data_IF_289900273850
#
_entry.id   IF_289900273850
#
_cell.length_a   1.000
_cell.length_b   1.000
_cell.length_c   1.000
_cell.angle_alpha   90.00
_cell.angle_beta   90.00
_cell.angle_gamma   90.00
#
_symmetry.space_group_name_H-M   'P 1'
#
loop_
_entity.id
_entity.type
_entity.pdbx_description
1 polymer ?
#
# COMPACT_ATOMS: atom_id res chain seq x y z
N UNK A 1 68.02 -8.64 -5.87
CA UNK A 1 67.12 -8.37 -4.94
C UNK A 1 66.37 -7.66 -5.22
N UNK A 2 64.73 -8.43 -5.46
CA UNK A 2 63.72 -7.72 -5.89
C UNK A 2 62.90 -7.32 -4.67
N UNK A 3 62.14 -6.33 -5.19
CA UNK A 3 61.33 -5.28 -3.91
C UNK A 3 60.32 -5.28 -4.65
N UNK A 4 59.06 -6.81 -3.66
CA UNK A 4 57.65 -7.11 -4.18
C UNK A 4 57.21 -6.13 -3.08
N UNK A 5 56.21 -4.95 -3.88
CA UNK A 5 54.99 -4.52 -3.56
C UNK A 5 54.06 -5.17 -3.05
N UNK A 6 53.49 -4.78 -1.77
CA UNK A 6 52.33 -6.13 -1.10
C UNK A 6 51.29 -4.73 -1.66
N UNK A 7 50.18 -5.61 -2.78
CA UNK A 7 49.07 -4.82 -2.95
C UNK A 7 47.96 -4.99 -1.60
N UNK A 8 47.53 -3.69 -0.97
CA UNK A 8 46.40 -4.14 -0.16
C UNK A 8 45.17 -4.28 -1.26
N UNK A 9 44.75 -5.02 -1.05
CA UNK A 9 43.40 -5.57 -1.45
C UNK A 9 42.03 -4.32 -1.26
N UNK A 10 41.61 -3.35 -1.75
CA UNK A 10 40.51 -2.71 -0.99
C UNK A 10 39.22 -3.54 -0.69
N UNK A 11 38.75 -3.83 0.40
CA UNK A 11 37.57 -4.79 0.71
C UNK A 11 36.62 -3.45 -0.20
N UNK A 12 35.58 -4.29 -1.32
CA UNK A 12 34.77 -3.64 -2.06
C UNK A 12 33.62 -3.50 -0.83
N UNK A 13 33.19 -2.53 -0.19
CA UNK A 13 31.70 -2.45 0.17
C UNK A 13 30.37 -3.28 -0.42
N UNK A 14 30.07 -3.98 -0.24
CA UNK A 14 28.78 -4.70 -0.69
C UNK A 14 27.82 -3.60 -1.04
N UNK A 15 27.66 -2.92 -1.99
CA UNK A 15 26.88 -1.96 -2.44
C UNK A 15 25.31 -2.67 -2.22
N UNK A 16 24.65 -1.96 -0.79
CA UNK A 16 23.28 -1.76 -0.31
C UNK A 16 22.72 -2.14 -1.70
N UNK A 17 21.07 -2.73 -1.52
CA UNK A 17 20.18 -2.97 -2.05
C UNK A 17 19.21 -2.54 -1.84
N UNK A 18 19.15 -0.78 -2.34
CA UNK A 18 18.16 -0.31 -2.04
C UNK A 18 17.90 1.24 -3.07
N UNK A 19 17.01 1.98 -2.80
CA UNK A 19 17.49 3.25 -4.22
C UNK A 19 16.94 3.98 -2.86
N UNK A 20 17.61 5.63 -3.06
CA UNK A 20 17.16 6.52 -2.15
C UNK A 20 15.27 7.56 -2.63
N UNK A 21 14.82 7.07 -1.34
CA UNK A 21 13.48 7.98 -1.05
C UNK A 21 13.54 9.42 -1.60
N UNK A 22 14.78 9.48 -1.70
CA UNK A 22 15.01 11.46 -2.03
C UNK A 22 15.21 11.35 -3.60
N UNK A 23 14.89 10.47 -4.23
CA UNK A 23 15.67 10.45 -5.83
C UNK A 23 15.34 11.54 -6.97
N UNK A 24 16.33 12.08 -7.37
CA UNK A 24 16.64 13.04 -8.06
C UNK A 24 15.23 13.22 -9.20
N UNK A 25 15.05 14.27 -9.64
CA UNK A 25 13.76 14.00 -10.84
C UNK A 25 14.24 13.84 -12.11
N UNK A 26 13.64 13.36 -12.81
CA UNK A 26 13.90 12.39 -14.18
C UNK A 26 14.65 11.10 -13.80
N UNK A 27 13.88 10.49 -13.22
CA UNK A 27 14.77 9.00 -13.29
C UNK A 27 13.58 8.13 -12.93
N UNK A 28 13.98 7.07 -13.78
CA UNK A 28 12.58 5.98 -14.02
C UNK A 28 13.31 5.14 -12.93
N UNK A 29 12.39 3.80 -12.64
CA UNK A 29 13.01 2.78 -11.21
C UNK A 29 13.99 1.80 -12.43
N UNK A 30 14.69 1.01 -12.35
CA UNK A 30 14.95 0.38 -12.90
C UNK A 30 14.10 -0.99 -13.22
N UNK A 31 13.77 -1.68 -13.75
CA UNK A 31 13.11 -2.85 -14.10
C UNK A 31 13.15 -4.77 -13.21
N UNK A 32 14.72 -4.38 -12.61
CA UNK A 32 15.17 -4.92 -11.73
C UNK A 32 14.40 -5.18 -10.35
N UNK A 33 14.24 -3.79 -9.91
CA UNK A 33 13.73 -3.33 -8.31
C UNK A 33 12.40 -3.53 -8.64
N UNK A 34 11.44 -3.50 -9.94
CA UNK A 34 9.69 -3.46 -9.82
C UNK A 34 9.47 -4.70 -9.98
N UNK A 35 8.31 -5.00 -8.65
CA UNK A 35 7.64 -6.45 -8.57
C UNK A 35 6.78 -6.97 -9.46
N UNK A 36 5.85 -5.92 -9.99
CA UNK A 36 4.69 -6.46 -10.64
C UNK A 36 5.61 -6.01 -11.97
N UNK A 37 6.00 -6.86 -12.74
CA UNK A 37 7.19 -7.07 -13.45
C UNK A 37 6.41 -6.77 -15.25
N UNK A 38 4.70 -6.33 -14.89
CA UNK A 38 4.30 -5.91 -16.26
C UNK A 38 4.09 -4.74 -16.40
N UNK A 39 4.30 -3.73 -15.37
CA UNK A 39 4.33 -2.66 -14.96
C UNK A 39 5.62 -1.75 -16.33
N UNK A 40 4.68 -0.55 -16.72
CA UNK A 40 5.63 0.01 -17.79
C UNK A 40 6.73 0.55 -17.47
N UNK A 41 6.23 1.35 -16.17
CA UNK A 41 7.22 2.27 -15.89
C UNK A 41 7.03 2.23 -14.21
N UNK A 42 8.10 2.99 -13.39
CA UNK A 42 7.57 3.39 -12.58
C UNK A 42 8.55 5.00 -12.23
N UNK A 43 8.11 6.16 -12.08
CA UNK A 43 8.06 7.07 -11.94
C UNK A 43 8.49 8.01 -10.53
N UNK A 44 9.84 8.00 -10.76
CA UNK A 44 10.34 8.90 -9.16
C UNK A 44 9.87 10.26 -8.88
N UNK A 45 9.79 11.06 -10.08
CA UNK A 45 9.63 12.25 -10.26
C UNK A 45 7.71 12.29 -9.40
N UNK A 46 7.18 12.01 -10.30
CA UNK A 46 5.62 12.17 -10.20
C UNK A 46 4.86 11.21 -9.90
N UNK A 47 5.87 10.85 -8.78
CA UNK A 47 4.73 9.47 -8.30
C UNK A 47 4.01 8.27 -8.33
N UNK A 48 3.81 8.08 -9.61
CA UNK A 48 2.82 7.32 -10.03
C UNK A 48 3.89 5.86 -10.80
N UNK A 49 3.19 4.94 -11.44
CA UNK A 49 3.41 3.51 -12.03
C UNK A 49 2.51 3.63 -13.18
N UNK A 50 2.98 3.58 -14.19
CA UNK A 50 2.15 2.85 -15.69
C UNK A 50 1.82 1.60 -15.70
N UNK A 51 0.93 1.69 -15.36
CA UNK A 51 -0.12 -0.04 -15.07
C UNK A 51 -0.52 -0.50 -16.65
N UNK A 52 -0.78 -1.66 -17.11
CA UNK A 52 -1.46 -2.55 -17.86
C UNK A 52 -3.16 -1.64 -17.71
N UNK A 53 -3.65 -1.51 -18.08
CA UNK A 53 -5.33 -1.17 -17.81
C UNK A 53 -5.63 -2.44 -18.50
N UNK A 54 -6.90 -2.96 -18.49
CA UNK A 54 -8.03 -3.83 -18.22
C UNK A 54 -9.52 -3.42 -18.47
N UNK A 55 -10.57 -3.68 -19.59
CA UNK A 55 -11.69 -3.28 -19.57
C UNK A 55 -12.52 -4.54 -19.06
N UNK A 56 -13.73 -4.54 -18.32
CA UNK A 56 -14.61 -4.76 -17.87
C UNK A 56 -16.12 -4.34 -18.30
N UNK A 57 -16.97 -4.74 -17.43
CA UNK A 57 -18.55 -4.21 -17.57
C UNK A 57 -18.92 -4.80 -16.31
N UNK A 58 -19.82 -3.88 -15.40
CA UNK A 58 -20.79 -4.32 -14.60
C UNK A 58 -22.39 -3.56 -15.51
N UNK A 59 -23.38 -4.54 -14.99
CA UNK A 59 -24.40 -4.13 -15.49
C UNK A 59 -24.50 -3.25 -16.74
N UNK A 60 -23.93 -3.25 -17.87
CA UNK A 60 -23.41 -2.59 -19.02
C UNK A 60 -22.88 -1.05 -19.11
N UNK A 61 -22.66 -0.92 -17.63
CA UNK A 61 -21.53 -0.19 -17.44
C UNK A 61 -20.33 -0.33 -17.88
N UNK A 62 -19.35 0.09 -18.34
CA UNK A 62 -18.26 0.25 -18.83
C UNK A 62 -17.20 0.50 -17.55
N UNK A 63 -16.86 -0.36 -16.85
CA UNK A 63 -15.24 -0.39 -16.06
C UNK A 63 -13.68 -0.50 -16.22
N UNK A 64 -12.32 0.19 -15.73
CA UNK A 64 -11.64 0.09 -15.99
C UNK A 64 -10.74 -0.38 -14.64
N UNK A 65 -10.04 -1.41 -14.99
CA UNK A 65 -9.01 -2.12 -13.69
C UNK A 65 -7.74 -2.78 -14.01
N UNK A 66 -7.20 -3.02 -13.09
CA UNK A 66 -5.82 -2.71 -13.36
C UNK A 66 -5.50 -4.57 -12.62
N UNK A 67 -4.37 -5.56 -13.17
CA UNK A 67 -4.04 -6.42 -12.01
C UNK A 67 -2.59 -7.05 -10.98
N UNK A 68 -2.61 -6.63 -10.13
CA UNK A 68 -1.68 -6.72 -9.34
C UNK A 68 -1.30 -7.92 -8.71
N UNK A 69 -1.80 -8.94 -8.45
CA UNK A 69 -1.48 -10.14 -7.45
C UNK A 69 -2.65 -11.17 -7.59
N UNK A 70 -2.26 -12.59 -7.51
CA UNK A 70 -2.86 -13.48 -8.00
C UNK A 70 -2.23 -14.63 -7.01
N UNK A 71 -3.42 -15.49 -6.46
CA UNK A 71 -3.02 -16.76 -5.68
C UNK A 71 -2.29 -17.30 -6.81
N UNK A 72 -2.31 -17.85 -7.69
CA UNK A 72 -1.67 -18.93 -8.37
C UNK A 72 0.07 -18.50 -8.84
N UNK A 73 0.64 -19.24 -8.53
CA UNK A 73 2.20 -19.01 -9.13
C UNK A 73 2.10 -19.24 -10.50
N UNK A 74 1.30 -20.29 -11.00
CA UNK A 74 1.41 -19.90 -12.37
C UNK A 74 0.55 -18.72 -13.03
N UNK A 75 -0.61 -18.14 -12.65
CA UNK A 75 -1.39 -17.23 -13.20
C UNK A 75 0.23 -15.85 -13.02
N UNK A 76 0.86 -15.77 -12.02
CA UNK A 76 1.38 -14.47 -11.50
C UNK A 76 2.98 -14.61 -12.36
N UNK A 77 3.28 -15.63 -13.15
CA UNK A 77 4.22 -15.81 -14.41
C UNK A 77 3.53 -15.44 -15.37
N UNK A 78 2.18 -15.81 -15.82
CA UNK A 78 1.60 -16.02 -17.09
C UNK A 78 1.36 -13.76 -17.12
N UNK A 79 0.74 -13.55 -16.22
CA UNK A 79 1.02 -12.31 -16.20
C UNK A 79 1.93 -11.07 -15.44
N UNK A 80 2.86 -11.56 -15.26
CA UNK A 80 4.26 -11.03 -14.88
C UNK A 80 4.03 -9.93 -13.87
N UNK A 81 2.91 -10.63 -12.77
CA UNK A 81 2.57 -10.03 -11.59
C UNK A 81 2.91 -10.55 -10.21
N UNK A 82 2.59 -10.23 -9.29
CA UNK A 82 2.99 -10.32 -7.82
C UNK A 82 2.35 -11.61 -7.48
N UNK A 83 3.19 -13.11 -6.75
CA UNK A 83 2.37 -14.27 -6.23
C UNK A 83 2.10 -14.05 -5.27
N UNK A 84 0.94 -13.71 -4.48
CA UNK A 84 0.68 -13.65 -3.16
C UNK A 84 -0.38 -15.07 -2.90
N UNK A 85 0.35 -16.46 -2.66
CA UNK A 85 -0.30 -17.20 -2.28
C UNK A 85 -1.74 -16.97 -0.90
N UNK A 86 -1.17 -16.55 0.18
CA UNK A 86 -2.74 -16.22 0.98
C UNK A 86 -3.80 -15.79 0.50
N UNK A 87 -4.02 -15.06 -0.93
CA UNK A 87 -5.13 -14.22 -1.26
C UNK A 87 -6.40 -15.75 -1.72
N UNK A 88 -5.89 -17.34 -1.82
CA UNK A 88 -6.57 -18.16 -2.16
C UNK A 88 -7.50 -18.69 -0.68
N UNK A 89 -7.05 -18.07 0.42
CA UNK A 89 -8.14 -17.80 1.27
C UNK A 89 -8.42 -17.01 1.89
N UNK A 90 -8.95 -15.63 0.82
CA UNK A 90 -10.05 -14.41 0.90
C UNK A 90 -11.44 -15.07 0.55
N UNK A 91 -11.48 -16.23 0.33
CA UNK A 91 -13.39 -16.41 -0.10
C UNK A 91 -13.50 -17.51 1.38
N UNK A 92 -12.85 -17.95 2.22
CA UNK A 92 -12.63 -18.74 3.53
C UNK A 92 -13.36 -17.61 4.17
N UNK A 93 -14.68 -17.89 4.70
CA UNK A 93 -15.54 -17.59 5.40
C UNK A 93 -16.29 -15.87 5.49
N UNK A 94 -15.90 -15.38 4.42
CA UNK A 94 -16.21 -14.08 3.70
C UNK A 94 -16.59 -14.15 2.30
N UNK A 95 -17.73 -14.45 2.31
CA UNK A 95 -17.80 -14.41 0.55
C UNK A 95 -18.05 -13.01 0.06
N UNK A 96 -18.35 -11.65 0.98
CA UNK A 96 -18.27 -10.55 0.39
C UNK A 96 -17.10 -9.89 0.20
N UNK A 97 -16.10 -10.68 0.62
CA UNK A 97 -14.49 -10.50 0.65
C UNK A 97 -14.43 -10.43 -0.94
N UNK A 98 -14.95 -11.39 -1.87
CA UNK A 98 -14.17 -11.67 -3.06
C UNK A 98 -15.45 -11.70 -3.84
N UNK A 99 -15.36 -11.44 -5.61
CA UNK A 99 -16.38 -10.94 -6.27
C UNK A 99 -16.51 -12.20 -6.96
N UNK A 100 -17.11 -12.87 -7.69
CA UNK A 100 -17.33 -14.03 -8.96
C UNK A 100 -17.70 -13.15 -10.46
N UNK A 101 -16.27 -12.95 -11.17
CA UNK A 101 -16.71 -12.36 -11.99
C UNK A 101 -16.87 -13.84 -13.69
N UNK A 102 -17.32 -12.91 -14.39
CA UNK A 102 -17.39 -13.81 -15.90
C UNK A 102 -16.49 -13.62 -17.01
N UNK A 103 -16.00 -14.30 -17.59
CA UNK A 103 -15.39 -13.73 -18.67
C UNK A 103 -15.20 -15.25 -19.82
N UNK A 104 -14.65 -14.84 -20.84
CA UNK A 104 -14.58 -15.95 -21.54
C UNK A 104 -13.13 -16.79 -21.75
N UNK A 105 -12.27 -16.07 -20.65
CA UNK A 105 -10.68 -16.79 -20.74
C UNK A 105 -10.83 -16.95 -19.28
N UNK A 106 -10.17 -18.22 -18.60
CA UNK A 106 -9.85 -18.72 -16.88
C UNK A 106 -8.96 -17.55 -16.76
N UNK A 107 -7.90 -17.15 -17.44
CA UNK A 107 -6.94 -16.27 -17.15
C UNK A 107 -7.04 -14.53 -17.41
N UNK A 108 -7.53 -13.97 -15.80
CA UNK A 108 -8.04 -12.82 -15.84
C UNK A 108 -7.20 -11.28 -17.17
N UNK A 109 -7.64 -10.76 -17.35
CA UNK A 109 -7.29 -9.71 -18.39
C UNK A 109 -6.92 -10.00 -19.87
N UNK A 110 -7.32 -10.93 -20.13
CA UNK A 110 -6.79 -11.77 -21.68
C UNK A 110 -7.91 -11.67 -22.50
N UNK A 111 -9.77 -11.37 -21.96
CA UNK A 111 -11.00 -11.38 -22.40
C UNK A 111 -11.62 -10.09 -21.58
N UNK A 112 -12.24 -9.39 -22.45
CA UNK A 112 -13.45 -8.55 -21.27
C UNK A 112 -13.70 -9.31 -20.27
N UNK A 113 -14.18 -8.69 -18.84
CA UNK A 113 -14.60 -9.04 -17.71
C UNK A 113 -16.13 -8.79 -17.20
N UNK A 114 -17.17 -9.21 -16.87
CA UNK A 114 -18.15 -8.74 -16.14
C UNK A 114 -18.34 -9.03 -15.06
N UNK A 115 -18.25 -8.15 -13.87
CA UNK A 115 -18.10 -7.99 -12.48
C UNK A 115 -19.34 -7.93 -12.13
N UNK A 116 -19.41 -8.37 -10.30
CA UNK A 116 -20.80 -8.38 -10.01
C UNK A 116 -20.91 -6.62 -9.51
N UNK A 117 -20.25 -6.02 -9.31
CA UNK A 117 -20.12 -4.55 -8.59
C UNK A 117 -18.57 -4.29 -8.72
N UNK A 118 -19.15 -2.56 -8.43
CA UNK A 118 -17.96 -1.42 -8.91
C UNK A 118 -17.97 -0.87 -7.90
N UNK A 119 -17.47 0.51 -7.60
CA UNK A 119 -16.64 1.31 -7.09
C UNK A 119 -17.76 2.44 -7.02
N UNK A 120 -18.23 3.62 -6.02
CA UNK A 120 -18.53 4.61 -6.50
C UNK A 120 -17.92 5.25 -6.18
N UNK A 121 -17.11 6.28 -7.39
CA UNK A 121 -16.05 7.36 -7.38
C UNK A 121 -16.82 8.44 -6.95
N UNK A 122 -17.65 9.04 -6.91
CA UNK A 122 -18.38 10.21 -6.98
C UNK A 122 -18.46 11.30 -5.49
N UNK A 123 -18.13 10.30 -4.36
CA UNK A 123 -17.92 11.14 -3.19
C UNK A 123 -16.79 11.94 -3.34
N UNK A 124 -16.91 12.96 -2.52
CA UNK A 124 -16.02 13.64 -1.80
C UNK A 124 -15.32 13.71 -0.97
N UNK A 125 -13.60 13.41 -1.19
CA UNK A 125 -12.83 12.65 0.08
C UNK A 125 -13.02 14.29 0.54
N UNK A 126 -13.02 14.00 2.27
CA UNK A 126 -12.78 15.23 3.26
C UNK A 126 -12.32 15.21 4.27
N UNK A 127 -11.21 16.45 4.72
CA UNK A 127 -10.37 16.18 6.04
C UNK A 127 -10.31 17.12 6.78
N UNK A 128 -10.77 16.78 8.10
CA UNK A 128 -10.63 17.90 8.91
C UNK A 128 -9.49 17.25 10.29
N UNK A 129 -7.92 17.74 10.35
CA UNK A 129 -7.36 17.30 11.19
C UNK A 129 -7.59 17.74 12.71
N UNK A 130 -7.05 16.79 13.11
CA UNK A 130 -7.38 17.53 15.11
C UNK A 130 -6.39 18.89 15.44
N UNK A 131 -6.72 18.97 16.14
CA UNK A 131 -5.86 20.76 16.99
C UNK A 131 -4.09 20.11 16.88
N UNK A 132 -3.34 21.39 16.52
CA UNK A 132 -1.72 20.93 16.45
C UNK A 132 -1.75 21.19 18.15
N UNK A 133 -0.73 20.54 18.50
CA UNK A 133 0.62 19.86 17.54
C UNK A 133 0.20 18.26 17.14
N UNK A 134 -0.83 18.15 17.79
CA UNK A 134 -0.98 16.86 17.66
C UNK A 134 -2.34 16.11 16.93
N UNK A 135 -2.39 16.12 15.25
CA UNK A 135 -3.31 16.28 14.73
C UNK A 135 -4.16 14.69 14.47
N UNK A 136 -3.89 14.05 14.94
CA UNK A 136 -4.14 12.68 14.86
C UNK A 136 -4.87 12.44 16.54
N UNK A 137 -5.94 11.94 16.42
CA UNK A 137 -7.11 11.78 15.53
C UNK A 137 -7.55 12.53 14.80
N UNK A 138 -7.87 12.42 13.40
CA UNK A 138 -8.80 13.47 12.92
C UNK A 138 -10.16 14.37 13.42
N UNK A 139 -10.52 15.65 13.51
CA UNK A 139 -11.60 15.54 14.12
C UNK A 139 -13.04 14.90 13.19
N UNK A 140 -13.06 15.24 12.00
CA UNK A 140 -14.01 14.67 10.70
C UNK A 140 -13.37 14.30 9.60
N UNK A 141 -13.59 13.12 8.56
CA UNK A 141 -12.76 12.69 7.43
C UNK A 141 -13.92 11.83 6.50
N UNK A 142 -14.39 12.16 5.43
CA UNK A 142 -14.77 11.22 4.44
C UNK A 142 -13.83 10.00 3.16
N UNK A 143 -14.09 9.26 2.93
CA UNK A 143 -13.32 8.46 2.05
C UNK A 143 -13.76 9.21 0.42
N UNK A 144 -12.92 9.40 -0.50
CA UNK A 144 -13.85 9.26 -2.06
C UNK A 144 -14.33 8.97 -2.47
N UNK A 145 -14.08 7.72 -2.03
CA UNK A 145 -15.03 6.48 -3.18
C UNK A 145 -15.17 5.28 -2.19
N UNK A 146 -16.08 4.62 -2.28
CA UNK A 146 -16.79 3.81 -1.55
C UNK A 146 -17.43 2.17 -2.81
N UNK A 147 -17.00 1.31 -1.97
CA UNK A 147 -17.52 -0.06 -2.64
C UNK A 147 -18.93 0.09 -2.78
N UNK A 148 -19.80 -0.04 -3.75
CA UNK A 148 -21.14 -0.89 -3.92
C UNK A 148 -21.15 -1.98 -3.63
N UNK A 149 -22.36 -2.31 -3.67
CA UNK A 149 -22.91 -3.96 -3.53
C UNK A 149 -22.29 -4.56 -4.36
N UNK A 150 -21.66 -6.21 -3.67
CA UNK A 150 -20.90 -6.94 -4.66
C UNK A 150 -19.80 -6.51 -5.42
N UNK A 151 -19.25 -5.00 -4.91
CA UNK A 151 -17.76 -4.88 -4.73
C UNK A 151 -16.82 -5.60 -3.90
N UNK A 152 -16.02 -6.21 -4.85
CA UNK A 152 -14.49 -6.66 -3.84
C UNK A 152 -13.55 -6.49 -5.01
N UNK A 153 -12.26 -5.76 -4.45
CA UNK A 153 -10.76 -5.66 -5.74
C UNK A 153 -10.87 -7.36 -5.86
N UNK A 154 -10.83 -8.23 -4.84
CA UNK A 154 -10.57 -9.75 -5.10
C UNK A 154 -11.50 -10.72 -5.57
N UNK A 155 -11.35 -11.33 -6.91
CA UNK A 155 -11.69 -11.50 -7.57
C UNK A 155 -11.36 -13.15 -8.04
N UNK A 156 -12.60 -13.95 -8.24
CA UNK A 156 -12.38 -15.12 -9.19
C UNK A 156 -13.13 -15.68 -10.41
N UNK A 157 -12.26 -15.91 -11.25
CA UNK A 157 -13.24 -16.04 -12.32
C UNK A 157 -13.86 -17.32 -12.42
N UNK A 158 -15.74 -17.38 -13.03
CA UNK A 158 -16.28 -18.51 -13.16
C UNK A 158 -16.03 -19.66 -13.64
N UNK A 159 -15.68 -20.97 -12.90
CA UNK A 159 -15.51 -21.94 -13.23
C UNK A 159 -13.62 -22.29 -13.21
N UNK A 160 -13.40 -21.32 -12.31
CA UNK A 160 -11.79 -21.29 -11.97
C UNK A 160 -11.78 -20.64 -10.54
N UNK A 161 -12.54 -21.20 -9.33
CA UNK A 161 -12.73 -20.45 -8.23
C UNK A 161 -11.49 -20.59 -7.53
N UNK A 162 -10.58 -21.69 -7.34
CA UNK A 162 -9.68 -21.82 -7.01
C UNK A 162 -8.25 -20.74 -7.11
N UNK A 163 -8.32 -19.81 -7.62
CA UNK A 163 -7.57 -19.09 -8.53
C UNK A 163 -8.20 -17.84 -7.91
N UNK A 164 -7.75 -16.56 -6.83
CA UNK A 164 -7.97 -15.20 -6.95
C UNK A 164 -7.14 -14.63 -7.17
N UNK A 165 -7.38 -13.38 -8.00
CA UNK A 165 -7.07 -12.28 -8.35
C UNK A 165 -6.88 -11.18 -7.46
N UNK A 166 -6.21 -10.00 -7.62
CA UNK A 166 -6.09 -8.64 -7.25
C UNK A 166 -6.88 -8.08 -8.31
N UNK A 167 -8.24 -7.44 -8.59
CA UNK A 167 -7.98 -6.53 -9.63
C UNK A 167 -8.91 -5.68 -9.10
N UNK A 168 -8.55 -4.65 -8.63
CA UNK A 168 -8.84 -3.48 -8.29
C UNK A 168 -9.60 -2.44 -9.71
N UNK A 169 -10.43 -2.19 -9.44
CA UNK A 169 -11.42 -0.74 -10.53
C UNK A 169 -10.87 0.52 -10.08
N UNK A 170 -10.56 1.06 -11.39
CA UNK A 170 -9.67 2.40 -11.33
C UNK A 170 -10.28 3.60 -12.15
N UNK A 171 -11.79 3.39 -12.70
CA UNK A 171 -12.60 4.08 -13.10
C UNK A 171 -13.78 3.52 -13.72
N UNK A 172 -14.80 4.45 -13.92
CA UNK A 172 -16.37 3.86 -14.57
C UNK A 172 -16.54 4.67 -15.05
N UNK A 173 -17.45 4.21 -16.34
CA UNK A 173 -17.89 5.29 -17.92
C UNK A 173 -16.89 5.18 -18.73
N UNK A 174 -17.08 5.07 -19.87
CA UNK A 174 -16.70 5.52 -21.28
C UNK A 174 -15.47 6.63 -21.65
N UNK A 175 -15.67 7.63 -20.65
CA UNK A 175 -14.64 8.84 -20.37
C UNK A 175 -15.98 10.17 -20.37
N UNK A 176 -15.19 11.27 -20.59
CA UNK A 176 -13.96 11.61 -20.05
C UNK A 176 -13.41 11.29 -18.88
N UNK A 177 -12.46 10.86 -17.89
CA UNK A 177 -12.16 10.58 -17.03
C UNK A 177 -11.73 11.75 -16.31
N UNK A 178 -12.19 12.12 -14.88
CA UNK A 178 -12.19 13.08 -14.28
C UNK A 178 -11.09 12.72 -13.46
N UNK A 179 -9.60 13.15 -13.83
CA UNK A 179 -8.41 12.69 -12.84
C UNK A 179 -7.79 13.96 -12.28
N UNK A 180 -8.90 14.87 -11.51
CA UNK A 180 -8.68 15.92 -11.25
C UNK A 180 -9.29 16.00 -9.58
N UNK A 181 -10.82 16.03 -9.93
CA UNK A 181 -11.90 15.43 -8.43
C UNK A 181 -11.77 14.39 -8.45
N UNK A 182 -11.51 13.06 -9.02
CA UNK A 182 -11.80 11.77 -9.37
C UNK A 182 -13.30 11.16 -9.04
N UNK A 183 -14.32 12.31 -10.05
CA UNK A 183 -15.96 11.37 -9.54
C UNK A 183 -16.17 10.60 -10.19
N UNK A 184 -15.19 9.87 -11.28
CA UNK A 184 -15.37 8.60 -11.84
C UNK A 184 -14.41 8.04 -11.84
N UNK A 185 -12.97 8.58 -11.13
CA UNK A 185 -11.51 7.21 -11.05
C UNK A 185 -11.13 7.54 -9.71
N UNK A 186 -10.19 6.63 -9.67
CA UNK A 186 -9.52 6.50 -8.14
C UNK A 186 -8.98 7.57 -7.79
N UNK A 187 -8.91 7.91 -6.45
CA UNK A 187 -8.37 9.06 -5.86
C UNK A 187 -6.72 9.28 -6.03
N UNK A 188 -6.18 7.77 -6.60
CA UNK A 188 -4.92 8.24 -6.86
C UNK A 188 -4.43 8.13 -8.27
N UNK A 189 -5.59 7.55 -9.02
CA UNK A 189 -5.07 8.11 -10.98
C UNK A 189 -5.21 9.09 -11.16
N UNK A 190 -3.92 9.54 -11.65
CA UNK A 190 -3.71 10.37 -12.77
C UNK A 190 -3.57 10.36 -13.84
N UNK A 191 -3.52 9.07 -14.59
CA UNK A 191 -4.23 9.13 -16.20
C UNK A 191 -4.58 7.93 -16.68
N UNK A 192 -5.61 7.56 -17.96
CA UNK A 192 -5.74 7.01 -18.32
C UNK A 192 -6.31 7.16 -19.56
N UNK A 193 -5.55 5.93 -20.00
CA UNK A 193 -5.45 5.91 -21.74
C UNK A 193 -5.90 4.62 -22.50
N UNK A 194 -7.24 4.52 -22.85
CA UNK A 194 -7.99 3.57 -23.27
C UNK A 194 -7.42 3.19 -24.93
N UNK A 195 -6.25 3.63 -25.34
CA UNK A 195 -6.18 2.99 -26.75
C UNK A 195 -4.89 2.34 -26.75
N UNK A 196 -3.61 3.15 -25.71
CA UNK A 196 -2.61 2.13 -25.20
C UNK A 196 -3.36 0.80 -23.73
N UNK A 197 -3.84 1.38 -23.44
CA UNK A 197 -4.50 0.52 -22.60
C UNK A 197 -3.88 0.47 -21.18
N UNK A 198 -3.31 1.54 -20.74
CA UNK A 198 -2.76 2.56 -19.72
C UNK A 198 -3.14 2.96 -18.49
N UNK A 199 -2.38 2.97 -17.23
CA UNK A 199 -3.38 4.20 -16.23
C UNK A 199 -2.03 4.11 -15.20
N UNK A 200 -1.80 5.40 -15.10
CA UNK A 200 -0.98 5.87 -14.10
C UNK A 200 -1.36 6.16 -12.64
N UNK A 201 -1.02 5.27 -12.24
CA UNK A 201 -1.84 5.45 -10.79
C UNK A 201 -0.56 5.55 -9.18
N UNK A 202 -0.90 6.62 -8.49
CA UNK A 202 0.32 7.01 -7.63
C UNK A 202 0.48 5.87 -6.75
N UNK A 203 1.68 5.57 -6.01
CA UNK A 203 2.28 4.42 -5.22
C UNK A 203 2.58 5.52 -3.64
N UNK A 204 2.82 4.86 -2.93
CA UNK A 204 2.74 5.05 -1.42
C UNK A 204 4.49 4.76 -1.41
N UNK A 205 5.27 5.83 -0.65
CA UNK A 205 6.81 5.49 0.14
C UNK A 205 6.35 4.46 1.36
N UNK A 206 7.22 3.27 1.48
CA UNK A 206 7.02 2.41 2.83
C UNK A 206 8.20 2.07 2.86
N UNK A 207 8.42 0.81 4.00
CA UNK A 207 9.61 0.05 4.42
C UNK A 207 9.38 -1.53 4.34
N UNK A 208 10.25 -1.83 4.16
CA UNK A 208 10.10 -3.34 4.16
C UNK A 208 11.97 -4.25 4.77
N UNK A 209 11.69 -4.93 6.15
CA UNK A 209 12.77 -5.29 6.28
C UNK A 209 14.35 -4.32 6.64
N UNK A 210 13.86 -2.97 6.69
CA UNK A 210 14.96 -1.91 7.00
C UNK A 210 14.97 -0.80 5.42
N UNK A 211 14.24 -1.82 4.67
CA UNK A 211 14.60 -1.19 2.74
C UNK A 211 13.67 -0.48 2.69
N UNK A 212 13.85 0.50 2.34
CA UNK A 212 12.49 1.50 1.26
C UNK A 212 12.01 0.61 0.00
N UNK A 213 10.61 0.65 0.29
CA UNK A 213 9.88 0.12 -0.84
C UNK A 213 8.76 1.12 -1.27
N UNK A 214 8.17 0.70 -2.70
CA UNK A 214 6.99 1.11 -3.35
C UNK A 214 5.71 0.11 -2.97
N UNK A 215 4.25 0.90 -2.63
CA UNK A 215 3.71 -0.04 -2.64
C UNK A 215 2.35 0.83 -3.14
N UNK A 216 1.94 0.03 -3.83
CA UNK A 216 -0.15 0.78 -4.68
C UNK A 216 -0.74 0.54 -3.30
N UNK A 217 -2.01 1.38 -3.42
CA UNK A 217 -2.85 1.46 -2.03
C UNK A 217 -4.44 1.44 -2.90
N UNK A 218 -5.17 0.83 -2.96
CA UNK A 218 -6.39 0.64 -3.77
C UNK A 218 -7.84 0.71 -3.02
N UNK A 219 -8.20 -0.52 -1.92
CA UNK A 219 -8.89 -0.08 -0.55
C UNK A 219 -8.53 -0.16 0.41
N UNK A 220 -9.39 0.11 1.49
CA UNK A 220 -9.52 -0.06 2.71
C UNK A 220 -10.64 -0.29 3.20
N UNK A 221 -11.13 -1.18 4.60
CA UNK A 221 -12.13 -1.47 5.30
C UNK A 221 -12.18 -0.67 6.09
N UNK A 222 -11.57 0.58 6.57
CA UNK A 222 -12.00 1.15 7.72
C UNK A 222 -11.85 2.65 6.96
N UNK A 223 -12.99 3.84 7.34
CA UNK A 223 -13.26 4.85 6.95
C UNK A 223 -12.14 5.92 6.73
N UNK A 224 -11.50 6.11 7.67
CA UNK A 224 -10.41 7.16 8.03
C UNK A 224 -8.80 6.30 7.41
N UNK A 225 -8.80 5.59 7.19
CA UNK A 225 -7.86 4.97 6.90
C UNK A 225 -8.10 5.11 5.49
N UNK A 226 -9.32 4.65 4.89
CA UNK A 226 -9.68 4.71 2.84
C UNK A 226 -9.44 6.14 2.66
N UNK A 227 -9.76 7.38 3.48
CA UNK A 227 -9.40 9.09 3.23
C UNK A 227 -7.68 8.97 3.31
N UNK A 228 -7.22 8.27 4.40
CA UNK A 228 -6.06 8.99 4.59
C UNK A 228 -5.35 8.10 3.60
N UNK A 229 -5.60 6.72 3.36
CA UNK A 229 -4.51 6.02 2.15
C UNK A 229 -5.49 6.58 1.02
N UNK A 230 -6.14 7.54 0.11
CA UNK A 230 -6.58 7.81 -0.73
C UNK A 230 -7.16 6.68 -1.67
N UNK A 231 -7.65 5.59 -0.94
CA UNK A 231 -8.74 4.74 -1.22
C UNK A 231 -9.55 4.62 -1.13
N UNK A 232 -10.49 3.13 -1.87
CA UNK A 232 -11.78 3.15 -1.94
C UNK A 232 -11.95 2.57 -0.47
N UNK A 233 -12.94 2.99 0.16
CA UNK A 233 -13.38 2.11 1.31
C UNK A 233 -15.02 0.90 1.26
N UNK A 234 -13.97 -0.13 1.40
CA UNK A 234 -14.93 -1.35 1.34
C UNK A 234 -14.87 -1.80 2.62
N UNK A 235 -15.80 -1.87 3.57
CA UNK A 235 -16.16 -2.18 5.14
C UNK A 235 -16.05 -3.81 4.78
N UNK A 236 -16.39 -4.69 3.96
CA UNK A 236 -16.95 -5.60 3.83
C UNK A 236 -15.09 -6.96 4.34
N UNK A 237 -14.22 -6.08 3.59
CA UNK A 237 -12.63 -6.26 3.60
C UNK A 237 -12.51 -6.50 5.33
N UNK A 238 -12.54 -6.11 5.88
CA UNK A 238 -12.67 -6.30 7.43
C UNK A 238 -12.71 -7.88 8.18
N UNK A 239 -13.64 -8.28 6.92
CA UNK A 239 -14.29 -9.73 7.15
C UNK A 239 -13.21 -10.86 6.71
N UNK A 240 -12.25 -10.62 6.33
CA UNK A 240 -11.26 -11.17 5.75
C UNK A 240 -10.54 -12.33 6.64
N UNK A 241 -10.83 -13.81 6.67
CA UNK A 241 -10.41 -14.33 7.80
C UNK A 241 -8.86 -14.04 8.54
N UNK A 242 -8.78 -14.43 9.72
CA UNK A 242 -7.74 -13.94 10.88
C UNK A 242 -7.44 -12.60 11.13
N UNK A 243 -8.28 -12.01 11.67
CA UNK A 243 -8.11 -10.63 12.74
C UNK A 243 -7.16 -11.28 13.82
N UNK A 244 -5.77 -11.30 14.08
CA UNK A 244 -4.76 -11.41 15.26
C UNK A 244 -4.22 -12.60 15.01
N UNK A 245 -3.16 -12.76 13.72
CA UNK A 245 -2.44 -13.08 13.91
C UNK A 245 -1.71 -15.15 14.57
N UNK A 246 -3.15 -15.49 14.39
CA UNK A 246 -2.98 -17.06 14.97
C UNK A 246 -3.37 -17.81 13.69
N UNK A 247 -1.96 -18.48 12.96
CA UNK A 247 -2.13 -19.34 11.71
C UNK A 247 -1.95 -18.44 10.97
N UNK A 248 -0.72 -17.81 10.39
CA UNK A 248 -0.18 -17.60 9.00
C UNK A 248 -0.08 -18.08 7.91
N UNK A 249 -0.67 -19.23 7.75
CA UNK A 249 -0.88 -20.01 6.87
C UNK A 249 -2.59 -19.81 5.82
N UNK A 250 -3.24 -19.80 7.12
CA UNK A 250 -4.67 -19.96 6.53
C UNK A 250 -5.20 -18.44 6.11
N UNK A 251 -4.60 -17.68 6.78
CA UNK A 251 -4.83 -16.00 6.58
C UNK A 251 -4.90 -15.65 4.85
N UNK A 252 -5.94 -14.79 5.39
CA UNK A 252 -5.83 -13.85 3.50
C UNK A 252 -4.52 -12.76 4.15
N UNK A 253 -4.52 -12.36 5.15
CA UNK A 253 -4.11 -11.15 5.89
C UNK A 253 -2.33 -11.21 6.03
N UNK A 254 -1.46 -10.15 5.14
CA UNK A 254 -0.21 -10.05 6.56
C UNK A 254 -0.21 -8.84 6.73
N UNK A 255 0.27 -9.07 8.41
CA UNK A 255 0.70 -7.39 8.93
C UNK A 255 1.74 -6.37 8.54
N UNK A 256 1.09 -4.89 8.57
CA UNK A 256 1.09 -3.81 7.97
C UNK A 256 1.34 -3.14 9.37
N UNK A 257 2.62 -2.10 9.65
CA UNK A 257 2.58 -1.24 10.68
C UNK A 257 3.04 0.12 10.53
N UNK A 258 2.05 0.84 11.21
CA UNK A 258 1.63 2.15 10.95
C UNK A 258 1.78 3.00 12.81
N UNK A 259 2.45 4.24 13.06
CA UNK A 259 2.13 4.75 14.59
C UNK A 259 1.31 6.28 14.60
N UNK A 260 0.27 5.91 15.33
CA UNK A 260 0.05 7.28 15.68
C UNK A 260 0.62 8.56 16.02
N UNK A 261 1.59 8.48 16.69
CA UNK A 261 1.93 9.41 17.57
C UNK A 261 3.71 8.99 17.12
N UNK A 262 3.71 8.89 15.97
CA UNK A 262 5.72 9.15 15.62
C UNK A 262 5.87 10.39 15.81
N UNK A 263 7.55 10.54 15.74
CA UNK A 263 7.53 11.87 16.07
C UNK A 263 7.64 12.59 14.68
N UNK A 264 6.95 14.11 14.74
CA UNK A 264 7.55 14.85 13.53
C UNK A 264 8.45 15.79 13.39
N UNK A 265 9.21 15.89 12.34
CA UNK A 265 10.17 17.21 12.54
C UNK A 265 10.92 17.34 12.76
N UNK A 266 12.07 16.17 12.82
CA UNK A 266 13.72 16.20 13.30
C UNK A 266 14.27 15.81 12.02
N UNK A 267 15.15 17.17 11.72
CA UNK A 267 16.26 16.65 11.05
C UNK A 267 17.24 15.86 12.05
N UNK A 268 17.67 14.75 12.37
CA UNK A 268 19.23 14.50 13.16
C UNK A 268 20.25 15.00 12.45
N UNK A 269 21.02 15.13 13.66
CA UNK A 269 22.54 15.51 12.20
C UNK A 269 22.62 14.61 11.64
N UNK A 270 22.99 15.48 10.35
CA UNK A 270 23.44 14.38 9.44
C UNK A 270 24.90 13.30 9.96
N UNK A 271 24.59 12.05 9.48
CA UNK A 271 26.02 11.16 9.50
C UNK A 271 26.58 11.59 8.69
N UNK A 272 27.41 12.10 8.28
CA UNK A 272 28.45 12.97 7.34
C UNK A 272 27.95 11.97 5.77
N UNK A 273 27.02 12.88 5.10
CA UNK A 273 27.21 12.14 3.54
C UNK A 273 25.72 11.79 3.31
N UNK A 274 24.43 12.47 4.26
CA UNK A 274 23.18 12.10 3.94
C UNK A 274 22.67 13.46 3.39
N UNK A 275 22.08 13.57 2.72
CA UNK A 275 21.36 15.45 2.35
C UNK A 275 19.80 15.17 2.25
N UNK A 276 19.95 15.99 3.47
CA UNK A 276 18.72 16.43 4.09
C UNK A 276 17.48 15.57 4.67
N UNK A 277 16.53 16.04 5.44
CA UNK A 277 15.79 15.18 6.48
C UNK A 277 14.74 14.50 5.80
N UNK A 278 14.29 14.59 4.49
CA UNK A 278 13.32 14.04 3.94
C UNK A 278 13.49 12.01 3.95
N UNK A 279 12.53 11.96 4.10
CA UNK A 279 12.16 10.07 4.55
C UNK A 279 11.90 9.85 6.23
N UNK A 280 12.14 11.04 7.02
CA UNK A 280 12.50 10.32 8.47
C UNK A 280 11.20 10.57 9.53
N UNK A 281 9.92 10.72 8.67
CA UNK A 281 8.97 10.95 9.09
C UNK A 281 7.78 9.77 8.58
N UNK A 282 6.95 9.31 9.67
CA UNK A 282 6.06 8.57 9.56
C UNK A 282 5.04 8.47 10.30
N UNK A 283 3.98 7.80 9.90
CA UNK A 283 2.70 7.77 10.86
C UNK A 283 1.68 8.76 10.78
N UNK A 284 0.56 8.45 11.31
CA UNK A 284 -0.88 8.95 11.23
C UNK A 284 -0.70 11.06 11.67
N UNK A 285 -0.08 10.84 13.01
CA UNK A 285 0.50 12.30 12.80
C UNK A 285 0.90 13.15 12.10
N UNK A 286 2.38 12.95 11.44
CA UNK A 286 2.84 13.29 10.19
C UNK A 286 2.17 13.42 9.22
N UNK A 287 1.22 12.77 8.40
CA UNK A 287 0.46 12.39 7.24
C UNK A 287 -0.76 13.74 7.73
N UNK A 288 -0.84 13.95 8.58
CA UNK A 288 -2.03 14.80 8.95
C UNK A 288 -1.49 16.51 9.20
N UNK A 289 0.06 16.01 9.80
CA UNK A 289 0.29 17.68 9.86
C UNK A 289 0.92 18.26 8.30
N UNK A 290 1.34 17.22 6.97
CA UNK A 290 1.68 17.55 6.06
C UNK A 290 0.36 18.65 5.24
N UNK A 291 -0.86 18.85 5.58
CA UNK A 291 -1.88 19.51 5.19
C UNK A 291 -1.97 19.64 3.56
N UNK A 292 -1.63 18.28 3.05
CA UNK A 292 -1.81 17.83 1.58
C UNK A 292 -2.77 16.41 2.35
N UNK A 293 -2.71 16.36 2.99
CA UNK A 293 -3.49 14.58 3.08
C UNK A 293 -5.09 15.11 2.55
N UNK A 294 -6.16 15.71 2.64
CA UNK A 294 -7.34 16.10 2.83
C UNK A 294 -7.31 16.41 1.01
N UNK A 295 -5.96 17.12 0.13
CA UNK A 295 -6.18 17.65 -1.05
C UNK A 295 -6.10 16.26 -2.09
N UNK A 296 -6.91 16.64 -3.17
CA UNK A 296 -6.60 15.62 -4.18
C UNK A 296 -5.56 16.11 -4.81
N UNK A 297 -5.38 14.60 -5.44
CA UNK A 297 -3.69 14.16 -6.04
C UNK A 297 -3.95 14.09 -7.35
N UNK A 298 -3.87 15.34 -8.43
CA UNK A 298 -3.96 15.20 -9.63
C UNK A 298 -2.81 16.09 -10.47
N UNK A 299 -2.37 15.42 -11.13
CA UNK A 299 -1.07 16.50 -11.97
C UNK A 299 -1.21 17.89 -12.14
N UNK A 300 -2.51 18.14 -11.72
CA UNK A 300 -3.18 19.72 -12.28
C UNK A 300 -2.35 20.51 -10.88
N UNK A 301 -2.83 19.48 -9.69
CA UNK A 301 -2.00 20.46 -8.52
C UNK A 301 -0.65 19.51 -7.82
N UNK A 302 0.36 20.06 -8.72
CA UNK A 302 1.78 19.93 -8.34
C UNK A 302 2.31 19.65 -7.01
N UNK A 303 1.71 20.61 -5.83
CA UNK A 303 2.40 20.53 -4.89
C UNK A 303 1.60 19.80 -3.56
N UNK A 304 0.52 19.04 -4.23
CA UNK A 304 -0.14 17.45 -3.25
C UNK A 304 1.43 16.65 -3.86
N UNK A 305 1.67 16.70 -5.00
CA UNK A 305 2.42 15.42 -5.78
C UNK A 305 3.89 15.39 -5.17
N UNK A 306 4.09 16.95 -5.15
CA UNK A 306 5.76 17.22 -4.37
C UNK A 306 5.34 16.74 -3.37
N UNK A 307 4.45 17.32 -2.22
CA UNK A 307 4.28 16.67 -1.05
C UNK A 307 4.58 15.39 -0.55
N UNK A 308 3.92 14.54 -1.45
CA UNK A 308 3.54 12.94 -1.04
C UNK A 308 4.97 12.73 -1.54
N UNK A 309 6.07 12.92 -2.93
CA UNK A 309 7.25 12.53 -2.57
C UNK A 309 8.48 13.09 -1.41
N UNK A 310 7.78 14.09 -0.87
CA UNK A 310 8.69 14.46 0.17
C UNK A 310 8.19 13.68 1.79
N UNK A 311 7.28 12.59 1.48
CA UNK A 311 6.86 11.84 2.57
C UNK A 311 5.42 12.58 2.84
N UNK A 312 4.60 12.41 2.45
CA UNK A 312 3.14 13.38 2.72
C UNK A 312 2.70 12.27 3.32
N UNK A 313 2.42 10.94 2.91
CA UNK A 313 1.91 9.71 2.69
C UNK A 313 2.20 9.21 4.50
N UNK A 314 1.62 7.74 4.89
CA UNK A 314 1.66 7.53 6.08
C UNK A 314 3.06 6.55 6.33
N UNK A 315 3.68 6.37 5.33
CA UNK A 315 4.84 5.75 5.14
C UNK A 315 5.25 4.41 6.16
N UNK A 316 3.98 3.55 6.10
CA UNK A 316 4.37 2.27 6.75
C UNK A 316 4.72 1.19 6.51
N UNK A 317 5.37 0.10 6.95
CA UNK A 317 6.21 -0.57 7.09
C UNK A 317 5.30 -1.98 6.94
N UNK A 318 5.79 -2.90 5.76
CA UNK A 318 5.40 -4.34 5.51
C UNK A 318 6.30 -5.69 6.27
N UNK A 319 5.43 -6.45 6.56
CA UNK A 319 6.28 -7.16 7.03
C UNK A 319 6.69 -8.51 6.48
N UNK A 320 6.63 -8.28 5.44
CA UNK A 320 6.63 -9.74 4.64
C UNK A 320 6.42 -8.82 3.33
N UNK A 321 7.74 -9.38 2.00
CA UNK A 321 8.03 -8.74 0.53
C UNK A 321 7.79 -9.91 -0.75
N UNK A 322 7.08 -9.70 -1.40
CA UNK A 322 6.85 -11.08 -2.58
C UNK A 322 7.91 -11.55 -3.22
N UNK A 323 9.44 -10.52 -2.94
CA UNK A 323 10.57 -11.16 -3.74
C UNK A 323 11.65 -11.50 -2.18
N UNK A 324 11.32 -11.69 -1.03
CA UNK A 324 11.55 -12.30 -0.14
C UNK A 324 12.75 -13.17 -0.23
N UNK A 325 13.85 -13.61 0.25
CA UNK A 325 14.95 -14.13 -0.11
C UNK A 325 14.37 -15.63 0.36
N UNK A 326 13.84 -15.83 1.12
CA UNK A 326 13.40 -17.08 1.95
C UNK A 326 12.24 -17.46 1.56
N UNK A 327 11.57 -19.07 1.06
CA UNK A 327 10.68 -19.22 0.11
C UNK A 327 9.62 -19.11 1.16
N UNK A 328 9.72 -19.41 2.73
CA UNK A 328 8.66 -19.45 3.59
C UNK A 328 8.37 -17.64 3.95
N UNK A 329 8.77 -17.07 3.81
CA UNK A 329 8.60 -15.66 4.09
C UNK A 329 7.99 -14.96 3.09
N UNK A 330 8.07 -15.36 1.85
CA UNK A 330 7.41 -15.40 0.17
C UNK A 330 6.03 -15.66 0.63
N UNK A 331 6.11 -16.92 1.19
CA UNK A 331 4.71 -17.62 1.61
C UNK A 331 3.43 -17.24 2.17
N UNK A 332 4.13 -15.98 2.74
CA UNK A 332 3.37 -15.28 3.98
C UNK A 332 2.57 -13.82 3.49
N UNK A 333 3.57 -13.31 1.85
CA UNK A 333 3.09 -12.36 0.92
C UNK A 333 1.36 -12.35 0.70
N UNK A 334 0.95 -11.15 0.91
CA UNK A 334 -1.02 -10.92 1.10
C UNK A 334 -0.98 -9.52 0.30
N UNK A 335 -1.19 -8.86 -0.65
CA UNK A 335 -1.41 -7.28 -0.67
C UNK A 335 -2.80 -6.67 0.13
N UNK A 336 -3.60 -7.76 1.11
CA UNK A 336 -4.43 -7.36 2.00
C UNK A 336 -3.85 -7.72 3.20
N UNK A 337 -3.53 -6.34 3.55
CA UNK A 337 -2.40 -5.82 4.85
C UNK A 337 -3.43 -5.74 5.88
N UNK A 338 -2.88 -6.11 7.10
CA UNK A 338 -3.96 -6.15 8.40
C UNK A 338 -3.02 -5.17 9.55
N UNK A 339 -3.37 -3.59 9.36
CA UNK A 339 -2.86 -2.74 10.19
C UNK A 339 -2.62 -2.66 11.28
N UNK A 340 -2.05 -2.69 11.53
CA UNK A 340 -1.27 -2.73 13.31
C UNK A 340 -0.85 -1.26 13.58
N UNK A 341 -1.72 -0.27 14.36
CA UNK A 341 -1.69 1.30 14.99
C UNK A 341 -0.75 1.33 16.45
N UNK A 342 0.96 1.44 16.04
CA UNK A 342 1.62 1.44 17.42
C UNK A 342 1.30 2.92 17.84
N UNK A 343 1.37 2.97 19.21
CA UNK A 343 1.56 4.15 19.97
C UNK A 343 2.85 3.87 21.05
N UNK A 344 3.67 4.77 20.64
CA UNK A 344 4.93 4.89 21.55
C UNK A 344 4.23 5.29 23.25
N UNK A 345 4.76 4.81 24.48
CA UNK A 345 4.83 5.41 25.72
C UNK A 345 5.43 6.78 25.92
N UNK A 346 4.56 7.56 26.43
CA UNK A 346 5.06 8.60 27.30
C UNK A 346 6.29 8.93 27.45
N UNK A 347 7.34 7.71 28.15
CA UNK A 347 8.56 7.98 28.60
C UNK A 347 9.28 7.66 27.07
N UNK A 348 9.04 6.78 25.92
CA UNK A 348 9.41 6.92 24.58
C UNK A 348 9.27 8.29 24.16
N UNK A 349 8.47 8.76 24.12
CA UNK A 349 8.21 9.98 23.74
C UNK A 349 9.13 10.71 24.23
N UNK A 350 9.59 11.21 25.37
CA UNK A 350 10.21 12.15 26.43
C UNK A 350 12.01 11.91 26.22
N UNK A 351 11.97 10.94 25.96
CA UNK A 351 13.09 10.32 25.50
C UNK A 351 13.75 10.24 24.16
N UNK A 352 12.66 10.58 23.39
CA UNK A 352 13.22 10.52 21.79
C UNK A 352 13.25 9.50 21.22
N UNK A 353 12.85 8.26 21.28
CA UNK A 353 12.55 7.39 21.18
C UNK A 353 11.91 7.12 19.75
N UNK A 354 11.07 8.16 19.57
CA UNK A 354 9.67 7.67 18.53
C UNK A 354 9.88 8.08 17.22
N UNK A 355 11.40 8.28 16.90
CA UNK A 355 11.43 8.19 14.98
C UNK A 355 11.07 6.76 14.40
N UNK A 356 11.45 7.83 13.18
CA UNK A 356 11.23 6.16 11.88
C UNK A 356 11.59 4.94 12.42
N UNK A 357 10.80 4.16 12.03
CA UNK A 357 11.17 2.42 11.75
C UNK A 357 11.14 2.36 10.99
N UNK A 358 11.60 0.87 10.15
CA UNK A 358 11.48 0.53 8.66
C UNK A 358 11.76 -0.92 8.71
N UNK A 359 11.26 -1.73 10.48
CA UNK A 359 11.64 -3.26 9.79
C UNK A 359 10.81 -3.81 10.98
N UNK A 360 9.19 -4.46 10.37
CA UNK A 360 8.51 -5.12 11.60
C UNK A 360 9.11 -5.84 12.73
N UNK A 361 10.40 -6.54 12.46
CA UNK A 361 10.78 -6.97 14.04
C UNK A 361 11.35 -6.18 14.67
N UNK A 362 12.11 -5.24 14.15
CA UNK A 362 12.20 -3.31 15.49
C UNK A 362 11.09 -3.32 16.17
N UNK A 363 9.48 -3.37 15.32
CA UNK A 363 8.71 -2.92 15.99
C UNK A 363 8.01 -3.59 16.93
N UNK A 364 8.34 -4.88 16.47
CA UNK A 364 7.80 -5.96 17.35
C UNK A 364 8.61 -5.98 18.84
N UNK A 365 9.75 -5.73 18.63
CA UNK A 365 10.89 -5.80 19.81
C UNK A 365 10.25 -5.38 20.92
N UNK A 366 9.88 -3.77 20.26
CA UNK A 366 9.91 -2.41 20.73
C UNK A 366 8.01 -3.02 21.53
N UNK A 367 7.36 -3.22 21.28
CA UNK A 367 6.42 -4.02 21.51
C UNK A 367 6.23 -5.10 22.79
N UNK A 368 7.04 -6.19 22.46
CA UNK A 368 7.38 -6.27 23.56
C UNK A 368 8.30 -5.97 24.96
N UNK A 369 8.71 -4.96 24.78
CA UNK A 369 9.25 -4.47 25.93
C UNK A 369 8.41 -3.09 26.17
N UNK A 370 7.22 -3.05 26.21
CA UNK A 370 6.17 -2.22 26.11
C UNK A 370 6.67 -0.77 25.70
N UNK A 371 7.36 -0.40 24.39
CA UNK A 371 7.97 0.88 24.37
C UNK A 371 6.56 1.49 23.44
N UNK A 372 6.41 0.46 22.44
CA UNK A 372 5.09 0.78 21.76
C UNK A 372 3.82 -0.16 22.05
N UNK A 373 2.75 0.56 22.14
CA UNK A 373 1.46 -0.25 22.73
C UNK A 373 0.45 -0.54 21.47
N UNK A 374 -0.10 -0.96 20.99
CA UNK A 374 -1.62 -1.30 19.94
C UNK A 374 -2.18 0.03 20.76
N UNK A 375 -2.94 0.98 19.58
CA UNK A 375 -3.52 1.57 20.23
C UNK A 375 -5.47 1.64 20.28
N UNK A 376 -5.67 1.21 21.63
CA UNK A 376 -7.08 0.58 22.29
C UNK A 376 -8.10 1.68 22.09
N UNK A 377 -9.16 1.77 21.12
CA UNK A 377 -10.05 2.47 20.96
C UNK A 377 -10.93 1.95 19.65
N UNK A 378 -10.38 1.10 18.85
CA UNK A 378 -11.31 0.37 17.94
C UNK A 378 -12.36 -0.06 18.52
N UNK A 379 -13.77 -0.37 18.55
CA UNK A 379 -14.34 -1.31 18.77
C UNK A 379 -14.27 -2.89 18.94
N UNK A 380 -13.30 -3.18 18.17
CA UNK A 380 -12.89 -4.74 17.81
C UNK A 380 -11.50 -4.94 18.73
N UNK A 381 -10.85 -3.59 19.24
CA UNK A 381 -9.63 -4.01 20.35
C UNK A 381 -10.38 -4.31 21.64
N UNK A 382 -9.86 -5.58 22.51
CA UNK A 382 -10.01 -5.86 23.87
C UNK A 382 -9.97 -4.56 24.93
N UNK A 383 -10.40 -4.66 26.11
CA UNK A 383 -9.12 -4.07 27.22
C UNK A 383 -8.44 -4.37 27.55
N UNK A 384 -7.33 -4.56 27.45
CA UNK A 384 -5.77 -5.04 27.33
C UNK A 384 -4.97 -5.03 26.30
N UNK A 385 -4.17 -3.91 26.06
CA UNK A 385 -3.39 -3.73 24.93
C UNK A 385 -2.15 -4.85 25.09
N UNK A 386 -3.15 -5.19 23.57
CA UNK A 386 -1.61 -6.84 23.54
C UNK A 386 -0.68 -6.03 22.39
N UNK A 387 0.50 -5.48 22.74
CA UNK A 387 1.13 -4.79 22.00
C UNK A 387 1.36 -5.67 20.40
N UNK A 388 1.05 -4.56 20.05
CA UNK A 388 1.09 -4.49 17.85
C UNK A 388 0.15 -5.77 17.82
N UNK A 389 -1.42 -5.69 17.99
CA UNK A 389 -2.53 -6.09 17.80
C UNK A 389 -3.20 -5.84 16.32
N UNK A 390 -3.79 -6.80 15.53
CA UNK A 390 -4.35 -6.64 14.74
C UNK A 390 -5.55 -5.13 14.71
N UNK A 391 -5.56 -4.48 13.96
CA UNK A 391 -6.25 -3.49 14.23
C UNK A 391 -7.79 -3.54 13.47
N UNK A 392 -7.81 -5.03 12.46
CA UNK A 392 -8.77 -5.34 12.15
C UNK A 392 -9.36 -4.70 11.10
N UNK A 393 -8.11 -4.17 10.81
CA UNK A 393 -8.36 -2.90 9.25
C UNK A 393 -7.50 -3.49 8.64
N UNK A 394 -8.25 -4.00 6.92
CA UNK A 394 -7.65 -4.25 5.91
C UNK A 394 -7.10 -3.16 4.57
N UNK A 395 -5.64 -3.12 4.40
CA UNK A 395 -5.61 -1.80 3.85
C UNK A 395 -5.00 -3.29 2.17
N UNK A 396 -5.75 -2.37 0.93
CA UNK A 396 -4.79 -3.25 -0.01
C UNK A 396 -4.15 -2.72 -0.93
N UNK A 397 -2.92 -3.60 -0.42
CA UNK A 397 -1.47 -2.22 -0.67
C UNK A 397 -0.58 -3.51 -2.32
N UNK A 398 -0.31 -3.84 -2.97
CA UNK A 398 0.23 -4.39 -3.83
C UNK A 398 1.37 -3.63 -3.86
N UNK A 399 2.75 -4.73 -3.21
CA UNK A 399 3.72 -4.35 -3.66
C UNK A 399 4.12 -4.06 -5.15
N UNK A 400 5.10 -2.48 -4.93
CA UNK A 400 5.04 -2.00 -6.16
C UNK A 400 6.80 -2.29 -6.79
N UNK A 401 7.70 -1.90 -5.80
CA UNK A 401 9.37 -2.36 -5.80
C UNK A 401 9.82 -1.81 -4.35
N UNK A 402 11.46 -2.89 -4.84
CA UNK A 402 12.24 -2.43 -3.73
C UNK A 402 13.32 -1.65 -4.37
#
# INVERSE_FOLDING_TARGET
>A
MSLGGTATASAQTPTTPGFDQSAPVGVTLEANRVTIKSALRVDLTFEYATLPLHRGTVGGQTVWYVITDVSSASAARKLRINHAPKLANVPTGCRACSQEVSSAKRLLGRAPVEFEGAPDFSPARTLTPGPSPAPFPAQASTPGARGRANYSPFVTVKGNLDVVYNAPIVATGDGPFDITTHTNTHDRTLGIDTVNMTTDHLYVRGFSNGEPILYLSFEASEAFTAMIERSTFVPELADLQFPNGGGRHFSARASIFTFANARVGLEAPSRRGASDGRGRNQGLTHALSFRIAGQDAAIANPQVIEGLRNGGDVSNIFDVFPTNARKRDRAEYSPAWDLQVGVYSFNARVNRQNGLKTDANAVRRLARRGVITTLGGLPHTGPGGVPNASGNIVINCPALAF
#
